data_IF_697289523947
#
_entry.id   IF_697289523947
#
_cell.length_a   1.000
_cell.length_b   1.000
_cell.length_c   1.000
_cell.angle_alpha   90.00
_cell.angle_beta   90.00
_cell.angle_gamma   90.00
#
_symmetry.space_group_name_H-M   'P 1'
#
loop_
_entity.id
_entity.type
_entity.pdbx_description
1 polymer ?
#
# COMPACT_ATOMS: atom_id res chain seq x y z
N UNK A 1 -3.43 17.15 -28.91
CA UNK A 1 -3.56 16.83 -27.30
C UNK A 1 -4.59 15.43 -26.90
N UNK A 2 -3.86 14.73 -26.63
CA UNK A 2 -4.76 13.52 -26.22
C UNK A 2 -5.63 13.70 -24.91
N UNK A 3 -6.63 13.59 -24.56
CA UNK A 3 -7.96 14.07 -23.47
C UNK A 3 -7.20 13.12 -22.63
N UNK A 4 -6.69 13.47 -21.18
CA UNK A 4 -6.05 11.82 -20.25
C UNK A 4 -7.68 11.85 -19.89
N UNK A 5 -7.41 10.62 -19.58
CA UNK A 5 -9.37 10.00 -19.16
C UNK A 5 -8.41 9.38 -17.69
N UNK A 6 -8.74 10.24 -16.92
CA UNK A 6 -8.94 9.26 -15.40
C UNK A 6 -9.95 8.34 -14.62
N UNK A 7 -10.05 6.97 -14.40
CA UNK A 7 -10.90 6.48 -13.81
C UNK A 7 -10.89 6.30 -12.20
N UNK A 8 -12.35 6.44 -11.57
CA UNK A 8 -12.74 5.98 -10.10
C UNK A 8 -12.72 5.07 -9.87
N UNK A 9 -12.35 4.15 -8.48
CA UNK A 9 -12.66 3.27 -8.14
C UNK A 9 -13.02 3.05 -6.74
N UNK A 10 -14.35 2.24 -6.22
CA UNK A 10 -14.37 2.50 -5.06
C UNK A 10 -13.94 1.05 -4.03
N UNK A 11 -12.86 1.55 -3.39
CA UNK A 11 -12.74 0.31 -2.11
C UNK A 11 -13.89 0.55 -1.00
N UNK A 12 -14.73 -0.76 -1.06
CA UNK A 12 -15.25 -0.86 0.17
C UNK A 12 -14.95 -1.69 0.86
N UNK A 13 -14.86 -1.24 2.23
CA UNK A 13 -14.37 -2.19 3.27
C UNK A 13 -14.97 -2.46 4.48
N UNK A 14 -15.52 -3.60 4.66
CA UNK A 14 -16.69 -4.04 5.65
C UNK A 14 -16.17 -4.90 6.85
N UNK A 15 -16.82 -4.09 7.91
CA UNK A 15 -16.59 -4.86 9.69
C UNK A 15 -17.83 -5.20 9.91
N UNK A 16 -17.63 -6.21 10.87
CA UNK A 16 -18.73 -6.59 11.56
C UNK A 16 -18.59 -6.64 13.27
N UNK A 17 -19.46 -5.91 13.47
CA UNK A 17 -19.83 -5.99 15.41
C UNK A 17 -20.87 -6.89 15.57
N UNK A 18 -20.44 -8.13 15.60
CA UNK A 18 -22.14 -9.61 15.69
C UNK A 18 -22.74 -9.74 14.51
N UNK A 19 -23.92 -8.97 14.71
CA UNK A 19 -24.73 -8.73 13.46
C UNK A 19 -24.80 -7.42 12.93
N UNK A 20 -24.42 -6.60 13.38
CA UNK A 20 -24.27 -4.94 12.67
C UNK A 20 -23.60 -5.15 11.32
N UNK A 21 -23.07 -4.92 10.38
CA UNK A 21 -21.91 -4.50 9.11
C UNK A 21 -22.36 -3.05 9.34
N UNK A 22 -20.78 -2.60 9.17
CA UNK A 22 -20.29 -1.48 8.86
C UNK A 22 -20.08 -1.48 7.55
N UNK A 23 -20.30 -0.45 6.96
CA UNK A 23 -19.49 -0.36 5.57
C UNK A 23 -19.02 1.06 5.14
N UNK A 24 -17.70 1.15 5.08
CA UNK A 24 -16.48 2.48 5.09
C UNK A 24 -16.23 1.97 3.86
N UNK A 25 -16.86 3.00 2.20
CA UNK A 25 -16.30 3.03 1.05
C UNK A 25 -15.86 4.67 0.99
N UNK A 26 -14.57 3.87 0.69
CA UNK A 26 -13.20 5.50 -0.22
C UNK A 26 -13.49 5.38 -1.16
N UNK A 27 -13.32 6.12 -2.23
CA UNK A 27 -13.17 6.62 -3.54
C UNK A 27 -12.07 6.90 -3.65
N UNK A 28 -11.40 6.28 -4.67
CA UNK A 28 -9.45 6.47 -5.36
C UNK A 28 -10.00 7.19 -6.59
N UNK A 29 -9.02 7.88 -6.81
CA UNK A 29 -8.60 8.59 -8.32
C UNK A 29 -6.95 7.68 -8.70
N UNK A 30 -7.50 7.05 -10.09
CA UNK A 30 -6.36 6.27 -10.63
C UNK A 30 -6.06 6.49 -12.30
N UNK A 31 -4.78 6.89 -12.10
CA UNK A 31 -4.14 7.14 -13.18
C UNK A 31 -4.12 5.95 -14.55
N UNK A 32 -3.65 6.22 -15.48
CA UNK A 32 -3.06 4.96 -16.78
C UNK A 32 -2.43 4.11 -16.59
N UNK A 33 -2.09 3.39 -15.47
CA UNK A 33 -0.74 2.63 -14.80
C UNK A 33 -1.61 2.15 -13.73
N UNK A 34 -2.99 2.28 -13.34
CA UNK A 34 -3.10 1.34 -12.00
C UNK A 34 -3.14 2.63 -10.82
N UNK A 35 -1.57 3.74 -11.41
CA UNK A 35 -1.17 4.36 -9.76
C UNK A 35 -2.89 5.04 -9.55
N UNK A 36 -2.21 5.00 -7.92
CA UNK A 36 -3.59 5.55 -6.72
C UNK A 36 -2.80 7.09 -7.11
N UNK A 37 -3.71 8.20 -7.28
CA UNK A 37 -3.46 9.01 -7.27
C UNK A 37 -4.06 9.97 -6.42
N UNK A 38 -4.73 9.29 -5.75
CA UNK A 38 -5.54 10.26 -3.75
C UNK A 38 -6.86 9.57 -4.09
N UNK A 39 -7.64 10.27 -3.12
CA UNK A 39 -8.77 10.41 -2.51
C UNK A 39 -9.96 11.75 -2.60
N UNK A 40 -11.22 11.14 -2.16
CA UNK A 40 -11.90 12.92 -1.97
C UNK A 40 -11.31 13.76 -1.69
N UNK A 41 -10.07 13.77 -0.81
CA UNK A 41 -9.67 15.00 0.02
C UNK A 41 -8.48 14.72 -0.44
N UNK A 42 -7.39 13.61 -0.45
CA UNK A 42 -5.95 13.70 -0.12
C UNK A 42 -5.56 13.74 -1.99
N UNK A 43 -4.49 14.27 -2.33
CA UNK A 43 -3.42 14.63 -3.61
C UNK A 43 -2.06 13.56 -3.00
N UNK A 44 -2.22 12.13 -3.90
CA UNK A 44 -1.08 11.50 -3.68
C UNK A 44 -0.04 11.72 -4.44
N UNK A 45 1.24 11.94 -3.23
CA UNK A 45 2.36 12.18 -4.05
C UNK A 45 3.46 11.07 -3.98
N UNK A 46 3.97 10.53 -5.21
CA UNK A 46 4.73 8.97 -4.96
C UNK A 46 6.43 9.43 -5.31
N UNK A 47 7.28 8.44 -4.89
CA UNK A 47 8.54 8.54 -4.74
C UNK A 47 8.64 7.62 -6.52
N UNK A 48 10.08 7.48 -6.38
CA UNK A 48 10.41 6.62 -7.92
C UNK A 48 10.12 5.48 -7.50
N UNK A 49 9.61 4.93 -6.48
CA UNK A 49 9.03 3.90 -6.37
C UNK A 49 7.87 3.24 -6.11
N UNK A 50 6.85 4.48 -6.19
CA UNK A 50 5.35 4.32 -6.46
C UNK A 50 5.35 4.27 -4.77
N UNK A 51 5.98 4.57 -3.52
CA UNK A 51 5.69 5.14 -2.42
C UNK A 51 5.13 6.33 -2.12
N UNK A 52 3.84 6.24 -1.77
CA UNK A 52 2.88 7.66 -1.48
C UNK A 52 3.48 8.00 0.34
N UNK A 53 4.21 8.97 -0.02
CA UNK A 53 5.13 10.07 1.12
C UNK A 53 4.76 11.36 1.46
N UNK A 54 3.73 11.90 0.61
CA UNK A 54 3.32 12.67 0.29
C UNK A 54 1.72 12.94 0.38
N UNK A 55 1.11 13.46 1.36
CA UNK A 55 -0.18 13.89 0.62
C UNK A 55 -1.01 15.24 1.37
N UNK A 56 -0.92 16.07 -0.09
CA UNK A 56 -1.78 17.05 -0.33
C UNK A 56 -3.05 17.76 -0.26
N UNK A 57 -3.84 18.55 0.30
CA UNK A 57 -5.08 18.31 0.33
C UNK A 57 -5.76 18.67 -1.29
N UNK A 58 -6.47 18.23 -1.72
CA UNK A 58 -6.70 17.81 -3.17
C UNK A 58 -7.42 19.52 -4.09
N UNK A 59 -8.23 20.11 -3.30
CA UNK A 59 -8.54 21.81 -3.44
C UNK A 59 -7.76 22.71 -2.81
N UNK A 60 -7.26 22.83 -1.71
CA UNK A 60 -6.56 23.73 -1.21
C UNK A 60 -4.83 23.96 -1.89
N UNK A 61 -4.55 22.74 -1.77
CA UNK A 61 -2.62 21.96 -2.22
C UNK A 61 -2.31 22.34 -0.92
N UNK A 62 -2.49 22.20 -0.07
CA UNK A 62 -2.16 22.51 1.23
C UNK A 62 -1.18 20.94 1.84
N UNK A 63 -0.56 21.01 2.94
CA UNK A 63 0.34 19.43 3.12
C UNK A 63 -0.97 18.90 4.04
N UNK A 64 -1.62 17.70 3.96
CA UNK A 64 -2.00 17.26 4.79
C UNK A 64 -1.40 16.43 5.59
N UNK A 65 -0.29 15.79 4.89
CA UNK A 65 0.73 14.74 5.76
C UNK A 65 1.93 14.51 4.82
N UNK A 66 3.21 13.90 5.56
CA UNK A 66 4.00 13.21 5.30
C UNK A 66 5.19 12.44 6.19
N UNK A 67 5.21 11.40 5.70
CA UNK A 67 6.05 10.13 6.24
C UNK A 67 7.03 9.47 5.38
N UNK A 68 8.00 9.17 5.99
CA UNK A 68 8.90 8.27 4.88
C UNK A 68 8.88 6.93 5.88
N UNK A 69 9.61 6.26 4.63
CA UNK A 69 9.62 4.90 4.72
C UNK A 69 11.24 4.48 5.20
N UNK A 70 11.65 3.11 5.71
CA UNK A 70 12.50 2.49 5.57
C UNK A 70 12.51 1.80 4.30
N UNK A 71 14.02 0.97 4.18
CA UNK A 71 13.63 0.47 3.06
C UNK A 71 12.84 -0.70 2.98
N UNK A 72 12.12 -1.42 4.27
CA UNK A 72 11.36 -2.47 4.29
C UNK A 72 10.01 -2.05 4.36
N UNK A 73 9.36 -0.89 3.76
CA UNK A 73 8.33 0.00 4.19
C UNK A 73 7.91 -0.04 5.60
N UNK A 74 8.17 0.25 6.58
CA UNK A 74 7.88 0.72 7.83
C UNK A 74 8.03 1.93 7.72
N UNK A 75 6.85 2.74 8.15
CA UNK A 75 6.28 4.07 7.67
C UNK A 75 7.12 4.92 9.20
N UNK A 76 7.62 5.97 9.18
CA UNK A 76 7.46 7.06 10.08
C UNK A 76 6.54 7.66 11.04
N UNK A 77 5.47 7.67 9.93
CA UNK A 77 4.53 8.24 11.00
C UNK A 77 3.20 6.72 10.64
N UNK A 78 2.71 6.21 11.56
CA UNK A 78 1.75 5.55 11.49
C UNK A 78 0.66 5.86 10.86
N UNK A 79 0.35 4.49 9.83
CA UNK A 79 -0.86 4.61 8.34
C UNK A 79 -1.88 3.93 9.19
N UNK A 80 -3.21 4.69 8.79
CA UNK A 80 -4.21 3.85 9.11
C UNK A 80 -5.27 3.57 8.38
N UNK A 81 -5.53 2.38 8.05
CA UNK A 81 -5.81 1.66 6.44
C UNK A 81 -5.71 2.86 5.25
N UNK A 82 -4.84 3.02 5.40
CA UNK A 82 -4.28 3.72 3.97
C UNK A 82 -2.97 3.07 3.11
N UNK A 83 -3.33 3.71 1.57
CA UNK A 83 -2.37 3.27 0.91
C UNK A 83 -0.34 3.84 1.24
N UNK A 84 0.31 3.25 0.76
CA UNK A 84 1.55 3.80 1.28
C UNK A 84 3.03 3.55 0.54
N UNK A 85 3.57 2.45 1.27
CA UNK A 85 5.14 2.18 0.59
C UNK A 85 4.16 1.43 -0.72
N UNK A 86 5.29 1.12 -1.78
CA UNK A 86 4.82 1.01 -3.31
C UNK A 86 3.39 1.20 -3.77
N UNK A 87 3.01 1.97 -3.20
CA UNK A 87 1.22 2.22 -3.06
C UNK A 87 0.39 1.02 -3.01
N UNK A 88 0.81 0.31 -1.86
CA UNK A 88 0.25 -1.42 -1.46
C UNK A 88 -0.78 -0.69 -0.18
N UNK A 89 -1.73 -1.11 0.34
CA UNK A 89 -2.81 -1.30 1.45
C UNK A 89 -2.28 -1.71 2.56
N UNK A 90 -1.68 -0.32 3.70
CA UNK A 90 -1.28 -0.77 5.03
C UNK A 90 -2.33 -0.78 6.13
N UNK A 91 -2.61 -1.47 6.98
CA UNK A 91 -3.10 -1.90 8.31
C UNK A 91 -2.66 -0.75 9.09
N UNK A 92 -3.63 -1.02 10.42
CA UNK A 92 -3.06 -0.51 11.61
C UNK A 92 -1.85 -1.15 12.44
N UNK A 93 -1.32 -2.25 11.81
CA UNK A 93 -1.02 -3.15 12.79
C UNK A 93 0.70 -3.59 11.95
N UNK A 94 0.74 -2.31 10.96
CA UNK A 94 2.42 -2.54 10.22
C UNK A 94 2.04 -3.16 9.25
N UNK A 95 1.23 -3.71 8.48
CA UNK A 95 0.90 -5.15 8.07
C UNK A 95 0.31 -4.75 6.56
N UNK A 96 1.05 -4.95 5.16
CA UNK A 96 0.76 -4.81 3.75
C UNK A 96 -0.15 -5.67 3.20
N UNK A 97 -0.79 -5.48 2.48
CA UNK A 97 -1.83 -6.39 2.28
C UNK A 97 -1.36 -6.55 0.64
N UNK A 98 -0.36 -7.65 0.33
CA UNK A 98 -0.14 -7.97 -1.02
C UNK A 98 -0.79 -9.21 -2.16
N UNK A 99 -2.35 -9.14 -1.60
CA UNK A 99 -2.86 -9.57 -2.42
C UNK A 99 -3.06 -11.35 -1.65
N UNK A 100 -2.16 -12.01 -2.28
CA UNK A 100 -1.62 -13.36 -2.44
C UNK A 100 -1.19 -13.47 -0.37
N UNK A 101 -0.42 -12.65 -0.24
CA UNK A 101 0.29 -12.96 1.30
C UNK A 101 0.45 -11.77 1.84
N UNK A 102 0.42 -11.52 3.43
CA UNK A 102 0.56 -10.43 4.20
C UNK A 102 2.04 -10.16 4.64
N UNK A 103 2.30 -8.92 4.72
CA UNK A 103 3.84 -8.36 4.89
C UNK A 103 3.86 -7.62 5.80
N UNK A 104 4.36 -7.85 6.88
CA UNK A 104 4.84 -7.49 7.86
C UNK A 104 6.33 -6.41 7.57
N UNK A 105 5.87 -4.77 7.93
CA UNK A 105 7.23 -3.98 7.52
C UNK A 105 7.54 -3.82 9.05
N UNK A 106 7.60 -3.78 10.01
CA UNK A 106 8.07 -4.07 11.13
C UNK A 106 9.66 -5.37 11.23
N UNK A 107 8.95 -6.94 10.75
CA UNK A 107 9.91 -7.57 10.51
C UNK A 107 10.75 -7.87 9.43
N UNK A 108 10.03 -7.15 8.12
CA UNK A 108 10.08 -6.90 6.79
C UNK A 108 10.59 -8.35 6.37
N UNK A 109 9.27 -9.04 6.79
CA UNK A 109 9.01 -10.60 6.37
C UNK A 109 7.62 -11.17 6.21
N UNK A 110 6.96 -11.88 5.02
CA UNK A 110 5.90 -12.28 5.35
C UNK A 110 5.34 -12.41 6.12
N UNK A 111 3.97 -12.87 6.25
CA UNK A 111 3.60 -13.90 7.59
C UNK A 111 2.77 -15.05 7.06
N UNK A 112 3.16 -15.59 5.76
CA UNK A 112 2.63 -16.75 5.42
C UNK A 112 4.03 -17.17 4.55
N UNK A 113 3.62 -18.73 4.44
CA UNK A 113 5.00 -19.08 3.95
C UNK A 113 4.58 -18.97 1.95
N UNK A 114 5.81 -19.01 1.20
CA UNK A 114 5.71 -18.73 -0.22
C UNK A 114 5.05 -20.27 -0.61
N UNK A 115 4.12 -20.82 -1.59
CA UNK A 115 3.79 -21.82 -2.24
C UNK A 115 4.84 -22.33 -3.28
N UNK A 116 6.04 -21.47 -3.61
CA UNK A 116 7.23 -21.54 -4.48
C UNK A 116 8.16 -21.58 -4.04
N UNK A 117 8.90 -22.78 -3.78
CA UNK A 117 9.99 -23.56 -3.07
C UNK A 117 11.55 -22.73 -3.31
N UNK A 118 11.46 -22.21 -4.32
CA UNK A 118 12.66 -21.03 -5.11
C UNK A 118 13.25 -22.27 -5.92
N UNK A 119 14.42 -21.85 -6.08
CA UNK A 119 15.52 -22.78 -6.60
C UNK A 119 17.12 -22.65 -6.16
N UNK A 120 17.48 -23.94 -6.60
CA UNK A 120 18.78 -24.66 -5.53
C UNK A 120 19.89 -23.35 -5.89
N UNK A 121 19.89 -23.21 -6.75
CA UNK A 121 20.95 -22.22 -7.85
C UNK A 121 20.64 -21.08 -7.64
N UNK A 122 19.59 -20.66 -6.72
CA UNK A 122 19.34 -19.16 -6.15
C UNK A 122 19.27 -19.46 -4.64
N UNK A 123 20.20 -19.84 -3.71
CA UNK A 123 19.48 -20.03 -2.09
C UNK A 123 19.18 -19.38 -0.92
N UNK A 124 19.00 -17.92 -2.10
CA UNK A 124 18.23 -17.24 -0.56
C UNK A 124 17.00 -17.27 -1.08
N UNK A 125 16.64 -17.31 -2.62
CA UNK A 125 14.74 -17.95 -2.46
C UNK A 125 14.41 -19.28 -2.06
N UNK A 126 14.98 -19.58 -1.55
CA UNK A 126 14.53 -20.94 -0.54
C UNK A 126 13.77 -20.48 0.54
N UNK A 127 14.12 -19.13 1.27
CA UNK A 127 13.77 -18.43 2.55
C UNK A 127 12.25 -18.12 2.02
N UNK A 128 11.16 -18.93 2.49
CA UNK A 128 9.44 -18.69 1.80
C UNK A 128 9.21 -17.69 2.39
N UNK A 129 9.94 -17.10 3.42
CA UNK A 129 9.51 -15.77 3.95
C UNK A 129 10.21 -14.17 3.38
N UNK A 130 11.40 -14.08 3.37
CA UNK A 130 11.89 -13.35 2.38
C UNK A 130 11.32 -12.39 1.49
N UNK A 131 10.90 -10.98 1.40
CA UNK A 131 11.29 -10.10 0.57
C UNK A 131 12.09 -9.53 -0.18
N UNK A 132 11.30 -9.91 -1.49
CA UNK A 132 12.37 -8.99 -2.52
C UNK A 132 13.96 -9.25 -2.42
N UNK A 133 14.15 -10.74 -2.32
CA UNK A 133 15.56 -11.50 -2.05
C UNK A 133 16.21 -10.61 -0.71
N UNK A 134 16.09 -10.09 0.00
CA UNK A 134 16.18 -9.05 1.07
C UNK A 134 16.95 -7.62 0.34
N UNK A 135 16.68 -7.53 -0.87
CA UNK A 135 17.10 -6.13 -1.65
C UNK A 135 15.65 -5.52 -1.82
N UNK A 136 14.81 -4.65 -0.82
CA UNK A 136 13.33 -4.16 -1.20
C UNK A 136 14.03 -2.76 -2.07
#
# INVERSE_FOLDING_TARGET
MLEKEWYQTKLTQETYDKKVKTTQRQEFTFGEETDILGDEEGQYHRDGYSSIGTITNRQSGELITNTLYNEYGEAALRLENEYGYRSEYHDQSNRIHLRAREYSTTTGRFLQEDTWYGKVEQPQSQNRYIYVENNP
#
